data_IF_253329179501
#
_entry.id   IF_253329179501
#
_cell.length_a   1.000
_cell.length_b   1.000
_cell.length_c   1.000
_cell.angle_alpha   90.00
_cell.angle_beta   90.00
_cell.angle_gamma   90.00
#
_symmetry.space_group_name_H-M   'P 1'
#
loop_
_entity.id
_entity.type
_entity.pdbx_description
1 polymer ?
#
# COMPACT_ATOMS: atom_id res chain seq x y z
N UNK A 1 -20.97 6.47 1.84
CA UNK A 1 -19.87 6.55 2.61
C UNK A 1 -18.93 7.44 1.27
N UNK A 2 -18.20 8.85 1.55
CA UNK A 2 -17.78 9.30 0.79
C UNK A 2 -15.99 8.51 1.20
N UNK A 3 -15.35 8.94 0.07
CA UNK A 3 -14.24 8.69 -0.17
C UNK A 3 -13.31 9.44 1.14
N UNK A 4 -13.20 10.54 1.53
CA UNK A 4 -13.11 10.86 2.66
C UNK A 4 -13.61 10.43 3.77
N UNK A 5 -14.85 9.96 4.15
CA UNK A 5 -15.25 9.28 4.88
C UNK A 5 -14.43 8.14 5.17
N UNK A 6 -14.46 7.28 4.30
CA UNK A 6 -13.60 5.87 4.39
C UNK A 6 -12.31 6.32 4.76
N UNK A 7 -11.70 7.01 4.74
CA UNK A 7 -9.88 7.72 4.80
C UNK A 7 -9.99 7.96 6.03
N UNK A 8 -10.97 8.82 6.88
CA UNK A 8 -11.02 8.81 8.02
C UNK A 8 -11.20 7.38 8.81
N UNK A 9 -12.12 6.94 8.76
CA UNK A 9 -12.43 5.82 9.04
C UNK A 9 -10.94 4.54 9.25
N UNK A 10 -10.69 4.85 8.24
CA UNK A 10 -9.42 3.86 8.09
C UNK A 10 -8.04 4.42 9.14
N UNK A 11 -7.87 5.98 9.23
CA UNK A 11 -7.63 6.54 9.80
C UNK A 11 -7.20 6.26 11.66
N UNK A 12 -8.87 6.45 12.12
CA UNK A 12 -8.90 6.15 13.21
C UNK A 12 -8.75 4.33 13.61
N UNK A 13 -9.33 3.95 12.47
CA UNK A 13 -9.20 2.05 12.86
C UNK A 13 -7.25 1.45 13.26
N UNK A 14 -6.37 2.64 12.42
CA UNK A 14 -4.87 2.05 12.10
C UNK A 14 -4.29 2.89 13.33
N UNK A 15 -4.92 3.99 13.88
CA UNK A 15 -4.52 4.73 15.09
C UNK A 15 -3.94 5.91 14.68
N UNK A 16 -3.97 6.32 13.36
CA UNK A 16 -3.00 7.30 12.27
C UNK A 16 -3.88 8.68 11.95
N UNK A 17 -3.21 8.94 11.69
CA UNK A 17 -3.78 10.46 10.92
C UNK A 17 -3.61 10.80 9.37
N UNK A 18 -4.74 10.81 9.34
CA UNK A 18 -4.64 11.25 7.49
C UNK A 18 -5.21 12.74 6.83
N UNK A 19 -4.39 13.06 6.14
CA UNK A 19 -4.23 14.14 5.08
C UNK A 19 -4.67 14.23 3.58
N UNK A 20 -5.16 14.93 3.16
CA UNK A 20 -5.14 15.20 2.03
C UNK A 20 -4.18 15.72 1.09
N UNK A 21 -3.17 14.95 -0.02
CA UNK A 21 -2.22 15.77 -0.06
C UNK A 21 -2.36 15.86 -2.13
N UNK A 22 -3.15 16.77 -2.73
CA UNK A 22 -3.47 17.11 -3.70
C UNK A 22 -4.25 15.69 -4.42
N UNK A 23 -3.66 14.68 -4.83
CA UNK A 23 -4.45 13.48 -5.70
C UNK A 23 -4.33 12.87 -4.99
N UNK A 24 -3.89 12.68 -3.63
CA UNK A 24 -3.77 11.33 -3.21
C UNK A 24 -3.96 11.48 -1.67
N UNK A 25 -4.46 11.03 -0.90
CA UNK A 25 -5.32 10.57 0.32
C UNK A 25 -3.96 10.03 1.03
N UNK A 26 -3.09 10.61 2.27
CA UNK A 26 -1.82 9.55 2.88
C UNK A 26 -2.10 9.71 4.45
N UNK A 27 -2.34 8.27 5.09
CA UNK A 27 -2.42 7.91 6.62
C UNK A 27 -0.99 8.11 7.22
N UNK A 28 -0.40 8.08 7.98
CA UNK A 28 0.91 7.92 8.88
C UNK A 28 0.01 7.21 9.87
N UNK A 29 0.36 6.16 9.94
CA UNK A 29 0.46 5.34 11.65
C UNK A 29 1.29 4.55 11.93
N UNK A 30 1.85 4.08 13.05
CA UNK A 30 2.54 3.43 13.94
C UNK A 30 2.46 1.55 13.51
N UNK A 31 4.19 1.74 13.05
CA UNK A 31 4.18 -0.27 13.21
C UNK A 31 5.33 -0.17 14.06
N UNK A 32 4.99 -0.70 14.91
CA UNK A 32 6.08 -0.97 16.07
C UNK A 32 6.97 -0.12 16.42
N UNK A 33 7.90 0.52 16.41
CA UNK A 33 8.65 1.25 16.77
C UNK A 33 8.48 3.01 15.25
N UNK A 34 8.02 2.60 14.69
CA UNK A 34 8.43 3.16 13.38
C UNK A 34 6.57 3.75 12.91
N UNK A 35 6.72 5.20 12.51
CA UNK A 35 5.93 5.73 11.71
C UNK A 35 5.85 4.85 9.81
N UNK A 36 4.97 4.10 9.28
CA UNK A 36 4.55 4.03 7.81
C UNK A 36 3.46 4.87 7.59
N UNK A 37 4.11 5.09 6.25
CA UNK A 37 3.29 6.30 5.17
C UNK A 37 2.53 5.35 4.47
N UNK A 38 1.15 5.54 4.27
CA UNK A 38 0.71 4.98 3.47
C UNK A 38 0.06 5.73 2.40
N UNK A 39 -0.05 5.82 1.34
CA UNK A 39 -0.82 6.39 0.13
C UNK A 39 -2.13 5.46 -0.49
N UNK A 40 -3.55 6.37 -0.73
CA UNK A 40 -4.36 5.65 -1.44
C UNK A 40 -4.95 6.39 -2.12
N UNK A 41 -5.31 5.74 -3.18
CA UNK A 41 -6.04 6.76 -4.72
C UNK A 41 -7.49 5.62 -4.28
N UNK A 42 -8.33 6.15 -5.13
CA UNK A 42 -9.56 5.52 -5.66
C UNK A 42 -9.24 5.54 -7.58
N UNK A 43 -8.89 5.02 -8.00
CA UNK A 43 -9.03 4.39 -9.15
C UNK A 43 -10.06 3.97 -10.27
N UNK A 44 -11.06 4.54 -11.30
CA UNK A 44 -11.89 4.04 -11.98
C UNK A 44 -11.48 2.97 -12.88
N UNK A 45 -11.70 1.92 -12.83
CA UNK A 45 -11.56 0.48 -14.21
C UNK A 45 -12.94 0.47 -14.81
N UNK A 46 -12.83 0.29 -16.32
CA UNK A 46 -13.52 -0.14 -17.14
C UNK A 46 -13.73 -1.80 -16.79
N UNK A 47 -15.00 -2.01 -17.39
CA UNK A 47 -14.48 -3.82 -17.08
C UNK A 47 -15.19 -3.88 -18.29
N UNK A 48 -15.25 -5.48 -18.63
CA UNK A 48 -15.75 -5.98 -19.85
C UNK A 48 -17.38 -5.45 -20.24
N UNK A 49 -17.61 -5.66 -18.79
CA UNK A 49 -19.35 -5.02 -19.45
C UNK A 49 -19.18 -3.80 -19.61
N UNK A 50 -18.58 -2.75 -19.92
CA UNK A 50 -18.78 -1.17 -20.13
C UNK A 50 -19.37 -0.57 -19.00
N UNK A 51 -19.21 -1.35 -17.58
CA UNK A 51 -19.09 -0.78 -16.43
C UNK A 51 -17.92 -0.26 -15.65
N UNK A 52 -18.62 1.25 -14.73
CA UNK A 52 -17.11 1.82 -13.97
C UNK A 52 -17.04 1.06 -13.04
N UNK A 53 -16.25 0.45 -12.52
CA UNK A 53 -15.85 -0.13 -11.23
C UNK A 53 -14.81 0.39 -10.60
N UNK A 54 -15.13 1.38 -9.11
CA UNK A 54 -14.15 1.92 -8.71
C UNK A 54 -12.81 0.61 -8.02
N UNK A 55 -11.81 0.97 -7.99
CA UNK A 55 -10.51 0.45 -7.04
C UNK A 55 -9.63 1.09 -6.05
N UNK A 56 -9.95 0.83 -4.96
CA UNK A 56 -9.08 1.29 -3.33
C UNK A 56 -7.66 0.71 -3.92
N UNK A 57 -6.48 1.60 -4.42
CA UNK A 57 -5.13 1.10 -4.25
C UNK A 57 -4.90 2.00 -3.41
N UNK A 58 -3.89 1.53 -1.84
CA UNK A 58 -3.06 1.43 -1.02
C UNK A 58 -2.05 0.91 -1.44
N UNK A 59 -0.72 2.05 -1.49
CA UNK A 59 0.84 1.32 -1.41
C UNK A 59 1.34 2.59 -0.70
N UNK A 60 2.59 1.63 -0.33
CA UNK A 60 3.87 2.42 0.60
C UNK A 60 5.30 2.14 -0.21
N UNK A 61 6.06 3.18 0.07
CA UNK A 61 7.37 3.10 -0.12
C UNK A 61 8.13 2.24 0.43
N UNK A 62 9.32 1.19 -0.18
CA UNK A 62 9.93 0.20 0.13
C UNK A 62 11.22 0.70 0.07
N UNK A 63 11.75 1.37 -0.71
CA UNK A 63 13.20 2.23 -1.03
C UNK A 63 13.30 2.49 -2.57
N UNK A 64 14.54 2.87 -2.81
CA UNK A 64 15.37 2.88 -3.95
C UNK A 64 15.81 1.86 -4.37
N UNK A 65 15.32 1.40 -5.40
CA UNK A 65 15.90 -0.36 -6.28
C UNK A 65 17.77 -0.33 -6.73
N UNK A 66 18.01 1.34 -7.12
CA UNK A 66 19.08 1.82 -7.81
C UNK A 66 20.00 1.41 -7.32
N UNK A 67 21.43 1.51 -7.81
CA UNK A 67 22.38 1.38 -6.90
C UNK A 67 22.94 0.05 -6.67
N UNK A 68 24.40 -0.28 -6.79
CA UNK A 68 25.05 -1.44 -6.32
C UNK A 68 24.47 -2.69 -5.98
N UNK A 69 23.63 -2.14 -4.81
CA UNK A 69 22.57 -3.54 -4.78
C UNK A 69 21.40 -3.55 -5.46
N UNK A 70 21.15 -3.25 -6.37
CA UNK A 70 19.47 -3.12 -6.77
C UNK A 70 19.46 -4.53 -7.41
N UNK A 71 19.83 -5.18 -8.04
CA UNK A 71 19.25 -6.60 -8.10
C UNK A 71 19.35 -7.84 -7.00
N UNK A 72 20.15 -7.69 -5.95
CA UNK A 72 19.91 -8.24 -4.46
C UNK A 72 18.56 -7.53 -4.07
N UNK A 73 18.34 -6.66 -3.50
CA UNK A 73 17.53 -6.31 -3.26
C UNK A 73 16.10 -6.56 -4.20
N UNK A 74 15.74 -6.70 -5.14
CA UNK A 74 14.92 -7.08 -6.02
C UNK A 74 14.57 -8.70 -5.94
N UNK A 75 15.90 -9.62 -5.80
CA UNK A 75 15.58 -10.73 -5.44
C UNK A 75 14.91 -10.63 -4.20
N UNK A 76 15.60 -10.07 -3.21
CA UNK A 76 14.52 -10.36 -2.01
C UNK A 76 13.80 -9.79 -1.56
N UNK A 77 12.88 -9.15 -2.61
CA UNK A 77 11.42 -8.59 -2.73
C UNK A 77 10.48 -9.81 -3.23
N UNK A 78 11.48 -10.20 -4.52
CA UNK A 78 10.30 -11.51 -4.73
C UNK A 78 10.61 -12.33 -3.83
N UNK A 79 11.62 -12.83 -3.13
CA UNK A 79 11.55 -13.65 -2.67
C UNK A 79 10.25 -13.36 -1.17
N UNK A 80 10.28 -12.46 -0.73
CA UNK A 80 9.23 -12.18 0.40
C UNK A 80 8.13 -12.25 -0.12
N UNK A 81 7.49 -11.86 -1.46
CA UNK A 81 6.60 -11.05 -1.89
C UNK A 81 5.76 -12.80 -1.78
N UNK A 82 6.33 -13.79 -1.87
CA UNK A 82 5.44 -14.87 -1.96
C UNK A 82 4.52 -15.43 -0.39
N UNK A 83 4.85 -14.52 0.41
CA UNK A 83 4.21 -14.53 1.71
C UNK A 83 2.68 -13.74 2.03
N UNK A 84 2.66 -12.95 0.20
CA UNK A 84 1.57 -11.89 0.56
C UNK A 84 0.44 -12.28 -0.25
N UNK A 85 -0.67 -12.16 0.79
CA UNK A 85 -2.23 -12.94 -0.02
C UNK A 85 -2.76 -11.32 -0.87
N UNK A 86 -2.87 -10.15 -0.05
CA UNK A 86 -3.00 -9.00 -0.92
C UNK A 86 -2.57 -8.20 -1.81
N UNK A 87 -1.56 -7.84 -1.07
CA UNK A 87 -0.59 -7.12 -1.74
C UNK A 87 0.52 -7.64 -2.95
N UNK A 88 1.12 -6.49 -3.68
CA UNK A 88 2.28 -7.02 -4.82
C UNK A 88 2.95 -6.38 -4.41
N UNK A 89 4.03 -6.38 -5.09
CA UNK A 89 5.22 -5.73 -5.59
C UNK A 89 5.27 -4.94 -6.97
N UNK A 90 5.79 -4.09 -7.13
CA UNK A 90 5.94 -3.01 -7.71
C UNK A 90 7.31 -2.29 -8.23
N UNK A 91 7.45 -1.26 -9.28
CA UNK A 91 8.56 -0.73 -9.53
C UNK A 91 7.43 0.58 -9.99
N UNK A 92 7.86 1.42 -9.27
CA UNK A 92 7.04 2.67 -9.52
C UNK A 92 8.05 3.88 -9.41
N UNK A 93 8.41 4.76 -10.63
CA UNK A 93 9.15 5.66 -10.54
C UNK A 93 10.59 5.68 -9.59
N UNK A 94 11.07 4.19 -10.29
CA UNK A 94 12.44 3.55 -10.04
C UNK A 94 12.82 3.78 -8.22
N UNK A 95 11.76 3.49 -7.91
CA UNK A 95 11.38 3.27 -6.28
C UNK A 95 10.22 1.34 -6.31
N UNK A 96 10.91 0.80 -4.99
CA UNK A 96 9.83 -0.38 -4.85
C UNK A 96 9.01 0.18 -4.06
N UNK A 97 8.00 -0.40 -4.57
CA UNK A 97 6.69 -0.26 -3.52
C UNK A 97 5.74 -1.75 -3.15
N UNK A 98 4.83 -1.18 -2.26
CA UNK A 98 4.15 -2.38 -1.82
C UNK A 98 2.77 -1.96 -2.09
N UNK A 99 2.21 -2.32 -2.94
CA UNK A 99 0.31 -1.36 -3.11
C UNK A 99 -0.62 -3.20 -3.10
N UNK A 100 -1.52 -2.47 -2.65
CA UNK A 100 -2.90 -3.30 -2.49
C UNK A 100 -3.78 -2.62 -3.20
N UNK A 101 -4.98 -3.39 -3.76
CA UNK A 101 -5.94 -3.72 -4.59
C UNK A 101 -7.61 -3.96 -3.85
N UNK A 102 -8.58 -3.03 -3.84
CA UNK A 102 -9.76 -3.76 -3.78
C UNK A 102 -10.38 -3.11 -4.04
N UNK A 103 -11.78 -3.50 -4.81
CA UNK A 103 -12.92 -3.27 -5.07
C UNK A 103 -13.33 -2.44 -4.35
N UNK A 104 -14.33 -1.06 -4.92
CA UNK A 104 -15.01 -0.21 -3.82
C UNK A 104 -16.27 -0.91 -3.20
N UNK A 105 -16.70 -1.59 -4.02
CA UNK A 105 -17.84 -2.85 -3.39
C UNK A 105 -17.47 -3.91 -1.97
N UNK A 106 -16.17 -3.33 -1.75
CA UNK A 106 -15.65 -4.89 -1.16
C UNK A 106 -16.31 -4.25 0.22
N UNK A 107 -16.54 -4.81 1.45
CA UNK A 107 -16.23 -4.53 2.88
C UNK A 107 -15.56 -3.69 3.56
N UNK A 108 -15.72 -3.06 4.26
CA UNK A 108 -14.68 -1.83 4.97
C UNK A 108 -13.55 -2.77 5.97
N UNK A 109 -14.37 -3.70 6.44
CA UNK A 109 -13.11 -5.04 6.91
C UNK A 109 -12.09 -5.84 5.93
N UNK A 110 -12.54 -5.66 5.19
CA UNK A 110 -12.07 -6.79 3.97
C UNK A 110 -10.77 -5.94 3.49
N UNK A 111 -11.32 -4.16 2.87
CA UNK A 111 -10.44 -3.04 2.87
C UNK A 111 -9.05 -2.82 3.88
N UNK A 112 -9.48 -3.60 4.90
CA UNK A 112 -8.75 -3.04 6.26
C UNK A 112 -7.71 -4.32 6.25
N UNK A 113 -8.11 -5.35 5.93
CA UNK A 113 -7.50 -6.50 6.05
C UNK A 113 -5.91 -6.13 4.83
N UNK A 114 -6.31 -5.80 3.77
CA UNK A 114 -5.30 -5.33 2.60
C UNK A 114 -4.59 -4.30 3.40
N UNK A 115 -5.05 -3.18 3.93
CA UNK A 115 -4.22 -1.82 4.18
C UNK A 115 -3.29 -2.65 5.33
N UNK A 116 -3.92 -2.96 5.99
CA UNK A 116 -2.84 -3.89 7.30
C UNK A 116 -1.46 -4.74 6.30
N UNK A 117 -1.77 -5.76 5.94
CA UNK A 117 -0.76 -6.14 4.69
C UNK A 117 -0.10 -5.31 4.22
N UNK A 118 -0.50 -4.30 3.13
CA UNK A 118 0.20 -3.05 3.04
C UNK A 118 1.50 -2.82 4.01
N UNK A 119 0.78 -2.11 5.58
CA UNK A 119 1.33 -1.21 6.58
C UNK A 119 2.54 -2.68 6.80
N UNK A 120 2.23 -3.18 7.14
CA UNK A 120 3.02 -4.77 8.46
C UNK A 120 3.79 -5.12 7.57
N UNK A 121 3.72 -5.85 6.26
CA UNK A 121 4.44 -6.10 5.22
C UNK A 121 5.82 -4.76 4.76
N UNK A 122 4.74 -3.46 4.82
CA UNK A 122 5.75 -2.52 3.91
C UNK A 122 7.08 -2.52 5.05
N UNK A 123 6.93 -2.85 6.63
CA UNK A 123 7.76 -2.34 7.45
C UNK A 123 9.21 -3.36 7.72
N UNK A 124 8.08 -4.41 7.33
CA UNK A 124 9.27 -5.98 7.66
C UNK A 124 9.80 -6.18 5.98
N UNK A 125 9.34 -5.61 4.72
CA UNK A 125 10.10 -5.57 4.09
C UNK A 125 11.17 -4.36 3.68
N UNK A 126 10.95 -3.15 3.94
CA UNK A 126 11.97 -2.44 4.03
C UNK A 126 13.41 -2.51 5.19
N UNK A 127 12.59 -3.46 6.60
CA UNK A 127 14.10 -4.14 7.73
C UNK A 127 14.53 -4.74 6.39
N UNK A 128 14.11 -5.50 5.73
CA UNK A 128 14.93 -6.60 5.09
C UNK A 128 16.12 -6.09 4.42
N UNK A 129 15.32 -5.33 3.43
CA UNK A 129 16.17 -4.28 2.00
C UNK A 129 17.19 -3.63 2.74
N UNK A 130 16.99 -3.19 4.43
CA UNK A 130 18.02 -2.16 4.79
C UNK A 130 19.01 -3.30 4.95
N UNK A 131 19.23 -4.69 5.60
CA UNK A 131 19.80 -5.54 5.93
C UNK A 131 21.03 -6.26 4.80
N UNK A 132 20.41 -5.57 3.48
CA UNK A 132 21.34 -6.21 2.63
C UNK A 132 22.52 -5.43 1.44
#
# INVERSE_FOLDING_TARGET
MSFKDLMLNFAQALGGVSRYDGDVWVIEMPVEDCTRVLFFRLNTVQTEDDTREGLLVCFTRLGDYRGERALQRLEGMLRLATELRYARVALLDGELVLFGLAPEASTEANMLEMVYEVAWMGEQFSHELARL
#
